data_IF_206166136603
#
_entry.id   IF_206166136603
#
_cell.length_a   1.000
_cell.length_b   1.000
_cell.length_c   1.000
_cell.angle_alpha   90.00
_cell.angle_beta   90.00
_cell.angle_gamma   90.00
#
_symmetry.space_group_name_H-M   'P 1'
#
loop_
_entity.id
_entity.type
_entity.pdbx_description
1 polymer ?
#
# COMPACT_ATOMS: atom_id res chain seq x y z
N UNK A 1 3.08 -46.93 -35.46
CA UNK A 1 3.42 -48.21 -34.13
C UNK A 1 2.99 -47.17 -33.10
N UNK A 2 1.88 -46.28 -32.60
CA UNK A 2 1.60 -47.20 -31.63
C UNK A 2 2.15 -46.52 -29.89
N UNK A 3 1.65 -45.92 -29.20
CA UNK A 3 0.25 -46.52 -28.79
C UNK A 3 -0.37 -45.27 -27.59
N UNK A 4 -1.80 -44.90 -28.28
CA UNK A 4 -3.20 -44.32 -27.27
C UNK A 4 -3.38 -45.39 -26.68
N UNK A 5 -3.39 -44.82 -25.40
CA UNK A 5 -4.21 -46.10 -24.31
C UNK A 5 -5.17 -45.18 -23.48
N UNK A 6 -6.33 -45.35 -23.94
CA UNK A 6 -7.77 -44.51 -22.72
C UNK A 6 -8.03 -45.27 -21.23
N UNK A 7 -7.92 -44.19 -20.91
CA UNK A 7 -9.36 -45.44 -19.23
C UNK A 7 -10.53 -44.59 -19.07
N UNK A 8 -11.62 -44.97 -19.75
CA UNK A 8 -13.29 -44.59 -18.66
C UNK A 8 -13.69 -43.79 -18.12
N UNK A 9 -14.06 -43.00 -18.60
CA UNK A 9 -15.73 -43.02 -18.08
C UNK A 9 -16.33 -42.45 -17.07
N UNK A 10 -18.01 -42.28 -16.63
CA UNK A 10 -18.40 -40.99 -17.16
C UNK A 10 -19.78 -40.78 -15.75
N UNK A 11 -20.32 -39.27 -16.26
CA UNK A 11 -21.63 -39.05 -15.40
C UNK A 11 -21.65 -38.22 -13.84
N UNK A 12 -22.70 -37.69 -13.77
CA UNK A 12 -23.74 -37.18 -13.84
C UNK A 12 -23.77 -36.39 -12.20
N UNK A 13 -23.94 -34.98 -12.59
CA UNK A 13 -25.28 -34.13 -12.02
C UNK A 13 -25.19 -32.96 -12.26
N UNK A 14 -26.39 -32.56 -12.36
CA UNK A 14 -27.25 -31.12 -12.89
C UNK A 14 -28.27 -30.72 -13.00
N UNK A 15 -29.02 -31.10 -11.87
CA UNK A 15 -30.39 -30.56 -12.00
C UNK A 15 -30.88 -29.65 -13.32
N UNK A 16 -32.09 -30.64 -13.41
CA UNK A 16 -33.66 -29.43 -13.49
C UNK A 16 -34.56 -30.46 -14.38
N UNK A 17 -35.84 -30.66 -12.67
CA UNK A 17 -36.98 -31.12 -13.07
C UNK A 17 -37.92 -29.78 -12.37
N UNK A 18 -38.73 -29.23 -12.60
CA UNK A 18 -40.02 -29.54 -13.47
C UNK A 18 -41.57 -29.19 -13.54
N UNK A 19 -41.58 -27.61 -13.67
CA UNK A 19 -43.31 -27.50 -13.70
C UNK A 19 -44.35 -28.16 -14.02
N UNK A 20 -45.22 -28.74 -13.49
CA UNK A 20 -46.88 -28.84 -14.19
C UNK A 20 -47.42 -29.88 -14.46
N UNK A 21 -48.35 -29.96 -14.20
CA UNK A 21 -49.98 -30.77 -14.07
C UNK A 21 -50.16 -32.44 -14.62
N UNK A 22 -50.60 -32.83 -13.71
CA UNK A 22 -51.05 -34.30 -13.74
C UNK A 22 -52.83 -33.84 -14.28
N UNK A 23 -53.22 -34.77 -14.77
CA UNK A 23 -55.17 -34.33 -15.13
C UNK A 23 -54.94 -36.13 -15.65
N UNK A 24 -56.64 -36.28 -15.35
CA UNK A 24 -57.02 -37.51 -15.63
C UNK A 24 -56.23 -38.66 -15.01
N UNK A 25 -57.69 -39.98 -14.43
CA UNK A 25 -59.01 -39.97 -14.93
C UNK A 25 -59.83 -40.66 -13.46
N UNK A 26 -61.22 -40.50 -13.96
CA UNK A 26 -62.30 -41.35 -12.85
C UNK A 26 -62.47 -43.10 -13.69
N UNK A 27 -63.41 -43.63 -12.63
CA UNK A 27 -64.52 -43.38 -12.33
C UNK A 27 -65.20 -44.28 -11.52
N UNK A 28 -66.96 -43.66 -11.24
CA UNK A 28 -68.10 -44.49 -10.48
C UNK A 28 -68.10 -45.56 -9.46
N UNK A 29 -69.01 -44.69 -9.02
CA UNK A 29 -70.22 -45.38 -8.48
C UNK A 29 -71.16 -44.42 -7.42
N UNK A 30 -72.17 -43.89 -7.61
CA UNK A 30 -74.01 -43.98 -7.58
C UNK A 30 -73.89 -45.08 -5.88
N UNK A 31 -74.99 -44.10 -4.81
CA UNK A 31 -76.51 -43.37 -5.21
C UNK A 31 -76.77 -43.19 -3.45
N UNK A 32 -77.48 -41.97 -3.75
CA UNK A 32 -78.91 -42.36 -2.75
C UNK A 32 -79.31 -40.42 -3.04
N UNK A 33 -80.89 -40.53 -4.06
CA UNK A 33 -81.77 -39.61 -3.75
C UNK A 33 -82.36 -40.19 -2.19
N UNK A 34 -82.95 -39.00 -1.81
CA UNK A 34 -83.79 -37.66 -2.29
C UNK A 34 -84.06 -37.33 -0.82
N UNK A 35 -85.64 -36.02 -1.02
CA UNK A 35 -86.04 -35.72 0.63
C UNK A 35 -85.27 -34.45 1.30
N UNK A 36 -85.71 -33.31 1.21
CA UNK A 36 -86.85 -32.54 1.60
C UNK A 36 -86.82 -31.27 0.80
N UNK A 37 -87.65 -30.96 0.06
CA UNK A 37 -88.76 -29.42 0.02
C UNK A 37 -89.41 -29.59 0.79
N UNK A 38 -89.77 -28.93 1.74
CA UNK A 38 -90.99 -27.82 1.92
C UNK A 38 -91.13 -27.75 3.56
N UNK A 39 -90.57 -25.93 4.01
CA UNK A 39 -91.43 -25.24 4.76
C UNK A 39 -90.68 -24.27 4.60
N UNK A 40 -91.63 -23.24 4.08
CA UNK A 40 -91.50 -21.39 4.12
C UNK A 40 -92.71 -21.16 4.87
N UNK A 41 -93.02 -21.28 6.58
CA UNK A 41 -94.02 -20.54 7.11
C UNK A 41 -93.15 -20.27 8.28
N UNK A 42 -93.62 -19.13 8.97
CA UNK A 42 -93.24 -18.32 10.13
C UNK A 42 -91.59 -17.41 10.07
N UNK A 43 -91.62 -16.07 9.46
CA UNK A 43 -90.86 -15.31 10.06
C UNK A 43 -91.55 -14.79 11.09
N UNK A 44 -91.17 -15.00 12.65
CA UNK A 44 -91.69 -14.28 13.79
C UNK A 44 -90.87 -13.18 14.03
N UNK A 45 -91.30 -12.08 14.05
CA UNK A 45 -90.20 -10.87 14.27
C UNK A 45 -89.97 -10.48 15.62
N UNK A 46 -90.68 -11.67 16.70
CA UNK A 46 -89.89 -11.37 18.26
C UNK A 46 -89.05 -12.10 18.91
N UNK A 47 -88.57 -12.71 18.18
CA UNK A 47 -87.20 -13.06 18.47
C UNK A 47 -85.36 -12.60 17.95
N UNK A 48 -85.70 -11.86 17.82
CA UNK A 48 -84.76 -10.53 17.99
C UNK A 48 -83.99 -9.99 19.42
N UNK A 49 -83.96 -11.06 20.15
CA UNK A 49 -83.46 -10.32 21.41
C UNK A 49 -81.67 -9.50 20.79
N UNK A 50 -82.28 -8.37 20.89
CA UNK A 50 -80.27 -7.72 20.61
C UNK A 50 -79.72 -8.14 21.92
N UNK A 51 -78.48 -8.86 21.54
CA UNK A 51 -77.55 -9.36 22.73
C UNK A 51 -76.93 -8.74 22.73
N UNK A 52 -76.73 -7.95 24.24
CA UNK A 52 -75.71 -6.97 24.32
C UNK A 52 -74.40 -7.63 24.43
N UNK A 53 -73.74 -8.86 24.62
CA UNK A 53 -72.93 -9.31 24.83
C UNK A 53 -72.10 -9.47 23.72
N UNK A 54 -72.90 -9.34 22.31
CA UNK A 54 -72.59 -9.47 21.28
C UNK A 54 -71.97 -8.04 20.23
N UNK A 55 -72.70 -7.37 21.10
CA UNK A 55 -72.37 -6.13 20.75
C UNK A 55 -70.85 -5.79 21.03
N UNK A 56 -70.98 -5.95 22.80
CA UNK A 56 -69.89 -5.85 23.56
C UNK A 56 -68.76 -6.03 23.28
N UNK A 57 -68.47 -7.04 22.55
CA UNK A 57 -67.77 -8.37 22.32
C UNK A 57 -67.27 -7.72 21.08
N UNK A 58 -67.73 -7.32 20.08
CA UNK A 58 -67.44 -6.62 18.99
C UNK A 58 -66.70 -5.33 19.22
N UNK A 59 -67.22 -4.54 19.69
CA UNK A 59 -66.67 -3.28 19.95
C UNK A 59 -65.25 -3.17 21.02
N UNK A 60 -65.54 -4.30 21.80
CA UNK A 60 -64.18 -4.95 22.74
C UNK A 60 -62.71 -5.23 21.83
N UNK A 61 -63.33 -6.00 20.57
CA UNK A 61 -62.58 -6.63 19.68
C UNK A 61 -62.02 -5.29 18.66
N UNK A 62 -62.45 -4.76 18.28
CA UNK A 62 -62.52 -3.35 17.64
C UNK A 62 -61.47 -2.48 17.79
N UNK A 63 -61.54 -2.21 19.26
CA UNK A 63 -60.81 -1.53 20.27
C UNK A 63 -59.62 -1.73 20.71
N UNK A 64 -59.48 -3.24 20.62
CA UNK A 64 -58.35 -3.93 21.18
C UNK A 64 -57.48 -3.71 19.80
N UNK A 65 -58.34 -4.25 18.63
CA UNK A 65 -57.23 -4.25 17.20
C UNK A 65 -56.85 -3.02 16.89
N UNK A 66 -57.10 -1.77 16.79
CA UNK A 66 -57.14 -0.62 16.98
C UNK A 66 -56.05 0.09 17.84
N UNK A 67 -55.75 -0.24 19.19
CA UNK A 67 -54.84 -0.30 20.11
C UNK A 67 -53.88 -1.24 19.60
N UNK A 68 -53.72 -2.02 18.83
CA UNK A 68 -52.57 -2.98 18.20
C UNK A 68 -52.33 -1.98 17.05
N UNK A 69 -52.79 -1.85 16.27
CA UNK A 69 -52.78 -0.80 15.48
C UNK A 69 -52.06 0.08 15.69
N UNK A 70 -52.25 0.76 16.55
CA UNK A 70 -51.94 2.21 17.23
C UNK A 70 -49.93 1.82 17.71
N UNK A 71 -50.08 0.43 18.41
CA UNK A 71 -48.89 0.23 19.19
C UNK A 71 -47.98 -0.25 17.58
N UNK A 72 -48.61 -1.00 16.67
CA UNK A 72 -47.23 -1.60 15.43
C UNK A 72 -46.74 -0.04 14.86
N UNK A 73 -47.88 0.91 14.85
CA UNK A 73 -47.71 2.02 13.75
C UNK A 73 -46.96 2.74 14.91
N UNK A 74 -47.03 3.20 15.93
CA UNK A 74 -46.01 4.17 16.65
C UNK A 74 -44.55 3.92 17.48
N UNK A 75 -44.34 2.30 17.30
CA UNK A 75 -43.57 1.58 17.64
C UNK A 75 -42.97 0.53 17.16
N UNK A 76 -43.38 -0.23 15.98
CA UNK A 76 -42.86 -0.58 15.38
C UNK A 76 -42.28 -0.43 13.89
N UNK A 77 -42.81 0.82 13.61
CA UNK A 77 -42.92 1.72 12.06
C UNK A 77 -41.35 2.25 12.21
N UNK A 78 -41.14 3.27 13.28
CA UNK A 78 -39.90 4.11 13.52
C UNK A 78 -38.83 2.72 14.09
N UNK A 79 -38.83 1.61 14.35
CA UNK A 79 -37.84 0.57 14.63
C UNK A 79 -37.38 0.29 13.20
N UNK A 80 -38.49 -0.52 12.93
CA UNK A 80 -38.11 -1.19 11.37
C UNK A 80 -37.45 0.27 10.48
N UNK A 81 -37.99 1.38 9.92
CA UNK A 81 -37.52 2.24 9.63
C UNK A 81 -36.27 2.91 9.92
N UNK A 82 -35.92 2.51 11.50
CA UNK A 82 -34.09 2.64 12.31
C UNK A 82 -33.40 1.38 11.42
N UNK A 83 -33.98 0.57 11.47
CA UNK A 83 -33.41 -0.93 11.06
C UNK A 83 -32.63 -1.05 9.61
N UNK A 84 -34.33 -0.33 8.79
CA UNK A 84 -33.90 -0.49 7.42
C UNK A 84 -32.65 0.81 7.31
N UNK A 85 -32.55 1.74 8.07
CA UNK A 85 -31.84 3.21 7.47
C UNK A 85 -30.44 2.74 8.06
N UNK A 86 -30.05 1.63 9.35
CA UNK A 86 -28.75 1.55 9.54
C UNK A 86 -28.64 0.03 8.86
N UNK A 87 -29.51 -0.57 8.24
CA UNK A 87 -28.93 -1.56 7.11
C UNK A 87 -28.40 -0.97 5.54
N UNK A 88 -28.98 -0.29 5.44
CA UNK A 88 -29.27 0.60 4.04
C UNK A 88 -27.17 1.37 4.53
N UNK A 89 -27.44 1.84 5.88
CA UNK A 89 -26.07 2.91 6.40
C UNK A 89 -24.62 1.39 6.15
N UNK A 90 -25.25 0.24 6.68
CA UNK A 90 -24.31 -0.94 6.85
C UNK A 90 -23.85 -1.36 5.79
N UNK A 91 -24.48 -1.78 4.29
CA UNK A 91 -24.31 -2.42 3.50
C UNK A 91 -24.58 -1.34 1.97
N UNK A 92 -24.86 -0.85 1.96
CA UNK A 92 -25.10 0.31 0.46
C UNK A 92 -24.31 1.49 0.55
N UNK A 93 -24.28 2.14 1.77
CA UNK A 93 -22.72 3.22 1.69
C UNK A 93 -21.31 2.06 1.63
N UNK A 94 -20.77 1.14 1.71
CA UNK A 94 -19.35 0.37 2.08
C UNK A 94 -19.62 -0.31 0.39
N UNK A 95 -21.05 -0.86 -0.16
CA UNK A 95 -21.02 -1.21 -1.46
C UNK A 95 -20.90 0.09 -2.42
N UNK A 96 -21.19 1.35 -2.20
CA UNK A 96 -21.21 2.29 -3.11
C UNK A 96 -19.50 2.70 -3.40
N UNK A 97 -19.46 2.99 -1.49
CA UNK A 97 -17.60 3.23 -1.77
C UNK A 97 -16.72 1.95 -2.19
N UNK A 98 -17.33 1.15 -1.96
CA UNK A 98 -15.87 0.32 -3.13
C UNK A 98 -16.35 0.52 -4.46
N UNK A 99 -17.34 0.56 -5.12
CA UNK A 99 -18.06 1.04 -6.05
C UNK A 99 -17.34 2.05 -6.79
N UNK A 100 -17.13 3.40 -6.30
CA UNK A 100 -16.44 4.38 -6.16
C UNK A 100 -15.28 4.30 -6.37
N UNK A 101 -14.52 3.79 -5.47
CA UNK A 101 -13.01 3.56 -5.42
C UNK A 101 -12.89 2.90 -6.55
N UNK A 102 -13.34 1.94 -7.14
CA UNK A 102 -12.75 0.87 -8.50
C UNK A 102 -13.13 1.75 -9.93
N UNK A 103 -14.05 2.89 -9.13
CA UNK A 103 -14.64 3.13 -10.98
C UNK A 103 -13.30 5.06 -11.11
N UNK A 104 -13.07 4.94 -9.70
CA UNK A 104 -11.63 6.27 -9.50
C UNK A 104 -11.00 6.24 -9.62
N UNK A 105 -10.02 4.79 -8.76
CA UNK A 105 -8.86 4.01 -9.33
C UNK A 105 -8.96 3.98 -10.71
N UNK A 106 -10.11 3.45 -11.68
CA UNK A 106 -9.98 3.33 -13.17
C UNK A 106 -9.77 4.21 -14.01
N UNK A 107 -10.37 5.55 -13.66
CA UNK A 107 -9.75 6.82 -13.87
C UNK A 107 -8.91 7.42 -13.92
N UNK A 108 -8.42 6.84 -12.71
CA UNK A 108 -6.55 7.68 -11.98
C UNK A 108 -5.50 7.23 -12.76
N UNK A 109 -6.19 5.60 -13.19
CA UNK A 109 -4.91 4.86 -14.07
C UNK A 109 -4.96 5.45 -15.40
N UNK A 110 -6.00 6.08 -15.72
CA UNK A 110 -5.93 6.64 -17.10
C UNK A 110 -5.18 8.05 -17.78
N UNK A 111 -5.05 9.01 -16.21
CA UNK A 111 -4.05 10.20 -15.94
C UNK A 111 -2.71 9.69 -15.57
N UNK A 112 -2.81 8.71 -14.44
CA UNK A 112 -1.15 8.81 -13.34
C UNK A 112 -0.54 7.50 -13.68
N UNK A 113 -0.90 6.92 -14.05
CA UNK A 113 -0.10 5.40 -13.86
C UNK A 113 0.78 5.42 -14.92
N UNK A 114 1.80 5.09 -14.58
CA UNK A 114 2.87 5.30 -16.04
C UNK A 114 2.75 4.58 -17.42
N UNK A 115 3.37 5.31 -18.13
CA UNK A 115 3.68 4.46 -19.68
C UNK A 115 4.23 3.58 -19.67
N UNK A 116 3.14 2.80 -20.50
CA UNK A 116 3.19 1.52 -20.71
C UNK A 116 4.54 1.00 -20.51
N UNK A 117 5.75 1.37 -21.62
CA UNK A 117 7.33 1.35 -21.52
C UNK A 117 7.51 1.76 -20.43
N UNK A 118 7.48 2.12 -19.24
CA UNK A 118 7.92 2.37 -18.09
C UNK A 118 7.51 0.79 -16.92
N UNK A 119 6.29 -0.11 -17.11
CA UNK A 119 6.09 -1.23 -16.75
C UNK A 119 6.90 -2.76 -17.15
N UNK A 120 7.57 -3.21 -16.22
CA UNK A 120 8.13 -4.16 -16.75
C UNK A 120 7.94 -5.63 -16.79
N UNK A 121 7.91 -6.65 -16.90
CA UNK A 121 7.42 -7.88 -16.52
C UNK A 121 9.07 -8.47 -15.72
N UNK A 122 9.85 -7.77 -14.79
CA UNK A 122 11.11 -7.88 -15.01
C UNK A 122 11.05 -8.63 -13.21
N UNK A 123 9.92 -8.56 -12.57
CA UNK A 123 9.60 -9.04 -11.14
C UNK A 123 9.84 -10.42 -10.94
N UNK A 124 9.39 -11.06 -10.10
CA UNK A 124 9.17 -12.85 -9.80
C UNK A 124 8.03 -13.24 -10.20
N UNK A 125 7.85 -14.22 -11.37
CA UNK A 125 6.71 -14.58 -11.60
C UNK A 125 6.33 -14.24 -12.88
N UNK A 126 7.04 -12.96 -12.96
CA UNK A 126 7.08 -11.94 -14.49
C UNK A 126 6.06 -10.59 -14.18
N UNK A 127 5.85 -10.76 -12.96
CA UNK A 127 4.71 -9.12 -12.16
C UNK A 127 6.10 -8.25 -12.58
N UNK A 128 4.75 -7.02 -13.02
CA UNK A 128 4.94 -5.83 -13.60
C UNK A 128 5.61 -5.02 -12.51
N UNK A 129 6.99 -4.49 -12.88
CA UNK A 129 7.44 -3.30 -11.84
C UNK A 129 7.79 -2.36 -12.68
N UNK A 130 7.18 -1.43 -12.23
CA UNK A 130 7.02 0.37 -12.50
C UNK A 130 8.93 0.75 -12.01
N UNK A 131 9.34 0.79 -13.09
CA UNK A 131 10.76 1.65 -13.80
C UNK A 131 10.92 3.33 -14.57
N UNK A 132 11.73 3.64 -14.15
CA UNK A 132 12.51 4.44 -14.72
C UNK A 132 13.44 4.91 -15.11
N UNK A 133 13.52 5.22 -16.16
CA UNK A 133 15.39 4.73 -16.99
C UNK A 133 15.50 5.83 -18.14
N UNK A 134 16.44 6.93 -17.05
CA UNK A 134 17.11 8.10 -18.01
C UNK A 134 18.11 7.72 -18.64
N UNK A 135 17.80 7.68 -20.36
CA UNK A 135 18.76 6.53 -20.90
C UNK A 135 19.86 8.06 -20.86
N UNK A 136 21.05 7.95 -21.63
CA UNK A 136 22.42 9.08 -21.47
C UNK A 136 23.28 8.36 -21.98
N UNK A 137 23.13 7.42 -23.33
CA UNK A 137 23.97 6.56 -24.02
C UNK A 137 25.52 7.21 -24.35
N UNK A 138 25.37 8.42 -24.52
CA UNK A 138 26.31 9.05 -24.70
C UNK A 138 27.45 9.43 -23.55
N UNK A 139 26.67 9.04 -22.16
CA UNK A 139 27.47 9.35 -20.79
C UNK A 139 28.58 8.51 -20.76
N UNK A 140 29.92 9.30 -20.30
CA UNK A 140 31.05 8.55 -19.84
C UNK A 140 31.10 8.34 -18.44
N UNK A 141 30.26 9.03 -17.92
CA UNK A 141 29.76 8.99 -16.13
C UNK A 141 29.21 7.63 -15.69
N UNK A 142 29.70 6.82 -15.03
CA UNK A 142 29.24 5.36 -14.25
C UNK A 142 27.60 6.15 -14.14
N UNK A 143 26.78 4.94 -15.05
CA UNK A 143 25.53 5.32 -14.54
C UNK A 143 25.30 5.47 -13.16
N UNK A 144 23.92 5.87 -12.73
CA UNK A 144 23.44 6.42 -11.40
C UNK A 144 21.97 5.30 -11.10
N UNK A 145 22.46 4.38 -9.79
CA UNK A 145 21.17 3.58 -9.19
C UNK A 145 20.50 4.51 -8.41
N UNK A 146 19.26 4.45 -8.48
CA UNK A 146 19.14 5.81 -7.27
C UNK A 146 17.73 4.45 -6.74
N UNK A 147 17.64 4.53 -5.17
CA UNK A 147 17.21 3.95 -4.47
C UNK A 147 16.49 4.19 -3.19
N UNK A 148 14.95 3.82 -3.94
CA UNK A 148 14.35 5.53 -3.03
C UNK A 148 13.67 4.59 -1.63
N UNK A 149 13.53 5.40 -0.36
CA UNK A 149 13.40 5.04 0.58
C UNK A 149 11.86 4.32 0.67
N UNK A 150 11.37 4.42 2.05
CA UNK A 150 10.02 4.03 2.83
C UNK A 150 9.17 4.95 2.23
N UNK A 151 7.97 4.21 1.48
CA UNK A 151 7.03 5.33 1.27
C UNK A 151 6.55 5.85 0.11
N UNK A 152 7.78 6.26 -0.82
CA UNK A 152 8.14 6.71 -2.17
C UNK A 152 7.97 6.03 -3.08
N UNK A 153 7.39 6.46 -3.98
CA UNK A 153 7.14 5.92 -5.78
C UNK A 153 7.63 6.66 -6.36
N UNK A 154 7.89 6.15 -7.49
CA UNK A 154 8.53 6.60 -9.11
C UNK A 154 7.84 8.15 -9.56
N UNK A 155 6.53 7.84 -9.35
CA UNK A 155 5.48 9.04 -9.70
C UNK A 155 6.06 10.37 -9.34
N UNK A 156 6.80 10.60 -7.81
CA UNK A 156 7.18 11.39 -6.81
C UNK A 156 8.19 11.52 -7.31
N UNK A 157 9.30 10.55 -7.78
CA UNK A 157 10.92 10.60 -7.77
C UNK A 157 11.24 10.81 -8.90
N UNK A 158 10.49 10.51 -10.33
CA UNK A 158 10.45 10.99 -11.34
C UNK A 158 11.18 12.03 -11.57
N UNK A 159 9.71 13.23 -11.44
CA UNK A 159 10.14 14.71 -11.28
C UNK A 159 11.22 15.10 -10.92
N UNK A 160 11.98 14.41 -9.67
CA UNK A 160 13.00 14.86 -9.18
C UNK A 160 14.32 14.08 -9.96
N UNK A 161 14.41 13.02 -10.55
CA UNK A 161 15.35 12.77 -10.67
C UNK A 161 15.67 13.65 -12.61
N UNK A 162 14.77 13.94 -12.98
CA UNK A 162 14.84 14.96 -14.10
C UNK A 162 15.12 16.32 -13.64
N UNK A 163 14.97 16.71 -12.68
CA UNK A 163 15.77 17.84 -12.14
C UNK A 163 16.87 18.03 -11.74
N UNK A 164 17.30 16.43 -10.99
CA UNK A 164 18.49 16.07 -10.58
C UNK A 164 19.37 16.35 -11.79
N UNK A 165 18.97 15.75 -13.16
CA UNK A 165 20.19 15.66 -14.49
C UNK A 165 20.43 16.98 -14.72
N UNK A 166 19.79 17.73 -14.50
CA UNK A 166 19.66 19.22 -14.50
C UNK A 166 20.61 19.89 -13.96
N UNK A 167 20.98 19.37 -12.76
CA UNK A 167 22.54 19.89 -11.93
C UNK A 167 23.11 19.42 -12.38
N UNK A 168 23.56 18.55 -13.14
CA UNK A 168 24.40 17.33 -13.35
C UNK A 168 25.08 18.11 -15.07
N UNK A 169 26.09 18.28 -14.94
CA UNK A 169 26.76 18.79 -15.92
C UNK A 169 26.97 18.83 -17.37
N UNK A 170 27.29 16.87 -17.26
CA UNK A 170 27.35 16.16 -18.24
C UNK A 170 26.46 15.24 -18.36
N UNK A 171 25.89 14.97 -19.58
CA UNK A 171 24.72 13.45 -19.42
C UNK A 171 24.79 12.20 -18.63
N UNK A 172 23.79 11.97 -18.18
CA UNK A 172 24.48 11.08 -17.39
C UNK A 172 23.17 9.94 -17.15
N UNK A 173 23.36 8.43 -16.96
CA UNK A 173 22.49 7.75 -17.25
C UNK A 173 21.88 7.12 -15.39
N UNK A 174 20.39 7.21 -15.54
CA UNK A 174 19.90 7.15 -13.85
C UNK A 174 18.96 6.41 -14.06
N UNK A 175 18.80 5.25 -13.46
CA UNK A 175 18.04 3.95 -13.18
C UNK A 175 17.50 4.04 -11.98
N UNK A 176 15.73 3.59 -11.35
CA UNK A 176 15.49 3.27 -10.27
C UNK A 176 14.19 2.66 -10.74
N UNK A 177 13.25 2.01 -9.60
CA UNK A 177 12.56 1.61 -9.47
C UNK A 177 11.66 1.95 -8.20
N UNK A 178 10.42 1.55 -8.47
CA UNK A 178 9.32 0.90 -7.44
C UNK A 178 9.55 -0.67 -7.27
N UNK A 179 10.33 -0.72 -5.55
CA UNK A 179 9.85 -2.46 -5.32
C UNK A 179 8.62 -2.44 -5.17
N UNK A 180 8.59 -3.93 -5.37
CA UNK A 180 7.15 -4.86 -4.96
C UNK A 180 5.98 -4.35 -4.30
N UNK A 181 5.20 -4.06 -4.74
CA UNK A 181 3.97 -3.59 -3.90
C UNK A 181 4.28 -1.75 -3.48
N UNK A 182 5.18 -1.47 -4.06
CA UNK A 182 5.37 0.06 -3.98
C UNK A 182 4.97 0.72 -5.62
N UNK A 183 3.90 2.34 -4.96
CA UNK A 183 3.64 2.65 -6.50
C UNK A 183 3.23 1.73 -7.54
N UNK A 184 3.67 2.07 -8.65
CA UNK A 184 2.80 1.19 -10.14
C UNK A 184 3.34 -0.59 -9.59
N UNK A 185 4.27 -0.63 -9.47
CA UNK A 185 5.12 -2.23 -9.04
C UNK A 185 3.54 -3.29 -8.70
N UNK A 186 3.52 -4.06 -9.44
CA UNK A 186 2.40 -4.51 -8.94
C UNK A 186 3.37 -6.00 -7.07
N UNK A 187 2.45 -5.89 -6.10
CA UNK A 187 2.66 -6.37 -4.77
C UNK A 187 3.17 -7.77 -5.15
N UNK A 188 3.53 -8.21 -4.23
CA UNK A 188 4.45 -9.64 -3.96
C UNK A 188 3.20 -10.90 -4.11
N UNK A 189 3.32 -12.02 -4.22
CA UNK A 189 2.13 -13.31 -4.17
C UNK A 189 2.05 -13.12 -2.88
N UNK A 190 3.11 -13.58 -1.87
CA UNK A 190 3.32 -13.90 -0.99
C UNK A 190 3.61 -12.92 0.15
N UNK A 191 3.45 -12.01 1.00
CA UNK A 191 4.50 -11.15 1.63
C UNK A 191 5.11 -11.76 2.54
N UNK A 192 5.26 -13.12 3.48
CA UNK A 192 6.18 -13.54 4.09
C UNK A 192 7.26 -14.06 3.46
N UNK A 193 7.37 -13.58 2.02
CA UNK A 193 8.40 -14.27 1.14
C UNK A 193 9.59 -12.97 1.02
N UNK A 194 8.94 -11.79 1.21
CA UNK A 194 9.94 -10.38 0.96
C UNK A 194 10.80 -10.46 2.30
N UNK A 195 11.94 -10.27 1.61
CA UNK A 195 13.45 -10.05 2.31
C UNK A 195 14.67 -9.13 1.59
N UNK A 196 15.36 -8.83 2.49
CA UNK A 196 16.55 -8.46 2.07
C UNK A 196 16.96 -8.94 0.81
N UNK A 197 16.98 -10.50 0.80
CA UNK A 197 17.63 -11.05 0.16
C UNK A 197 16.59 -11.57 -1.79
N UNK A 198 15.43 -11.08 -1.48
CA UNK A 198 14.82 -10.90 -2.55
C UNK A 198 14.39 -9.66 -3.04
N UNK A 199 14.94 -8.82 -2.46
CA UNK A 199 14.91 -7.27 -2.97
C UNK A 199 16.40 -6.85 -3.38
N UNK A 200 17.40 -7.99 -2.85
CA UNK A 200 18.77 -6.99 -3.33
C UNK A 200 18.82 -8.08 -4.80
N UNK A 201 18.51 -9.64 -4.78
CA UNK A 201 18.11 -10.53 -5.89
C UNK A 201 17.43 -9.57 -6.72
N UNK A 202 16.38 -9.09 -7.21
CA UNK A 202 15.70 -8.11 -7.83
C UNK A 202 16.49 -7.32 -8.49
N UNK A 203 17.24 -6.13 -7.50
CA UNK A 203 18.28 -5.26 -7.67
C UNK A 203 18.80 -5.84 -9.07
N UNK A 204 19.81 -6.66 -8.18
CA UNK A 204 20.61 -7.12 -8.94
C UNK A 204 20.07 -8.01 -10.38
N UNK A 205 18.90 -8.32 -10.14
CA UNK A 205 18.54 -9.27 -11.42
C UNK A 205 18.06 -7.81 -12.59
N UNK A 206 17.86 -6.96 -12.42
CA UNK A 206 17.35 -5.98 -13.09
C UNK A 206 18.48 -5.18 -13.73
N UNK A 207 19.54 -5.09 -12.86
CA UNK A 207 20.25 -4.15 -13.55
C UNK A 207 21.60 -4.80 -14.20
N UNK A 208 21.54 -6.03 -14.16
CA UNK A 208 22.82 -7.14 -14.66
C UNK A 208 22.21 -7.65 -15.74
N UNK A 209 20.69 -8.32 -15.43
CA UNK A 209 20.50 -9.27 -16.61
C UNK A 209 19.12 -8.54 -17.69
N UNK A 210 18.53 -7.39 -16.85
CA UNK A 210 17.18 -6.94 -17.95
C UNK A 210 18.13 -5.56 -18.76
N UNK A 211 18.46 -4.43 -17.75
CA UNK A 211 19.09 -3.54 -18.19
C UNK A 211 20.29 -3.55 -18.86
N UNK A 212 21.94 -4.83 -18.27
CA UNK A 212 22.54 -4.32 -18.31
C UNK A 212 23.39 -3.15 -18.32
N UNK A 213 23.12 -2.72 -17.10
CA UNK A 213 23.78 -1.33 -16.93
C UNK A 213 25.32 -1.61 -16.66
N UNK A 214 26.05 -0.51 -17.42
CA UNK A 214 27.57 -0.60 -17.17
C UNK A 214 27.75 -0.50 -15.73
N UNK A 215 28.55 -1.41 -15.72
CA UNK A 215 29.52 -1.48 -14.26
C UNK A 215 31.10 -0.93 -14.73
N UNK A 216 31.68 -0.69 -13.59
CA UNK A 216 31.08 0.01 -12.29
C UNK A 216 29.92 1.30 -12.19
N UNK A 217 28.66 1.22 -11.65
CA UNK A 217 27.80 2.05 -11.46
C UNK A 217 27.99 3.20 -9.92
N UNK A 218 27.71 4.19 -10.13
CA UNK A 218 26.57 4.93 -8.56
C UNK A 218 25.64 4.31 -7.82
N UNK A 219 25.63 3.94 -6.44
CA UNK A 219 24.90 4.07 -5.87
C UNK A 219 23.96 5.13 -5.03
N UNK A 220 23.07 5.65 -5.15
CA UNK A 220 22.25 6.90 -4.41
C UNK A 220 21.09 5.98 -3.99
N UNK A 221 21.34 5.62 -2.86
CA UNK A 221 20.09 5.30 -1.17
C UNK A 221 19.67 6.21 -0.89
N UNK A 222 18.45 6.67 -0.70
CA UNK A 222 17.47 7.73 0.50
C UNK A 222 16.72 6.96 1.33
N UNK A 223 16.66 7.49 2.25
CA UNK A 223 16.37 7.28 3.74
C UNK A 223 16.59 5.73 3.95
N UNK A 224 15.17 5.27 3.94
CA UNK A 224 15.23 3.53 4.41
C UNK A 224 16.07 2.78 3.25
N UNK A 225 16.41 3.35 1.92
CA UNK A 225 16.58 3.03 0.64
C UNK A 225 18.64 3.17 0.56
N UNK A 226 18.90 3.95 1.59
CA UNK A 226 20.17 3.73 1.89
C UNK A 226 20.80 2.08 2.48
N UNK A 227 20.06 1.73 3.11
CA UNK A 227 20.41 0.55 3.52
C UNK A 227 19.92 -0.55 2.65
N UNK A 228 19.42 -0.19 1.78
CA UNK A 228 19.39 -1.42 0.45
C UNK A 228 20.86 -1.40 -0.43
N UNK A 229 21.12 0.07 -0.55
CA UNK A 229 21.92 0.59 -1.47
C UNK A 229 23.25 0.01 -0.67
N UNK A 230 23.50 0.10 0.20
CA UNK A 230 24.83 -0.65 1.34
C UNK A 230 24.40 -1.84 1.19
N UNK A 231 23.87 -2.64 1.48
CA UNK A 231 23.62 -4.12 1.43
C UNK A 231 23.96 -4.49 -0.53
N UNK A 232 23.49 -3.96 -1.34
CA UNK A 232 24.36 -4.09 -2.48
C UNK A 232 25.55 -3.92 -2.64
N UNK A 233 26.43 -3.18 -2.04
CA UNK A 233 27.71 -2.38 -1.96
C UNK A 233 28.61 -3.47 -1.32
N UNK A 234 27.96 -3.98 0.07
CA UNK A 234 28.75 -5.45 0.38
C UNK A 234 28.55 -6.57 0.06
N UNK A 235 27.40 -6.89 -0.47
CA UNK A 235 27.12 -8.32 -1.38
C UNK A 235 28.01 -7.99 -2.57
N UNK A 236 28.13 -7.01 -3.33
CA UNK A 236 28.82 -6.72 -4.80
C UNK A 236 29.64 -5.81 -4.96
N UNK A 237 30.78 -5.69 -4.40
CA UNK A 237 31.19 -4.26 -4.21
C UNK A 237 32.20 -4.04 -5.63
N UNK A 238 32.05 -5.72 -6.43
CA UNK A 238 32.93 -5.05 -7.87
C UNK A 238 31.72 -3.82 -8.69
N UNK A 239 30.79 -4.29 -8.67
CA UNK A 239 29.88 -3.40 -9.57
C UNK A 239 29.57 -2.07 -8.92
N UNK A 240 30.04 -1.58 -7.43
CA UNK A 240 29.54 -0.23 -7.70
C UNK A 240 31.27 0.80 -7.34
N UNK A 241 31.05 1.62 -8.15
CA UNK A 241 32.23 2.39 -7.72
C UNK A 241 32.25 3.58 -7.12
N UNK A 242 31.15 3.56 -6.52
CA UNK A 242 30.85 4.76 -5.47
C UNK A 242 29.60 5.06 -4.94
N UNK A 243 28.98 4.99 -3.53
CA UNK A 243 27.89 5.31 -3.40
C UNK A 243 27.38 6.66 -2.25
N UNK A 244 26.17 7.09 -2.60
CA UNK A 244 26.18 8.50 -1.51
C UNK A 244 24.46 7.76 -0.94
N UNK A 245 24.88 8.36 -0.11
CA UNK A 245 23.80 8.03 1.36
C UNK A 245 22.93 9.18 1.77
N UNK A 246 22.08 9.25 1.38
CA UNK A 246 20.97 11.05 1.57
C UNK A 246 20.08 10.33 2.76
N UNK A 247 20.17 11.00 3.87
CA UNK A 247 19.91 10.76 5.00
C UNK A 247 19.58 9.31 5.55
N UNK A 248 20.48 8.95 5.15
CA UNK A 248 20.36 7.14 5.60
C UNK A 248 19.57 6.76 6.90
N UNK A 249 18.42 5.83 6.96
CA UNK A 249 17.39 5.82 8.26
C UNK A 249 18.64 4.47 8.71
N UNK A 250 19.25 4.87 10.35
CA UNK A 250 19.49 4.09 11.22
C UNK A 250 19.19 2.20 11.58
N UNK A 251 19.44 1.35 11.75
CA UNK A 251 18.40 -0.07 11.82
C UNK A 251 18.16 0.43 12.85
N UNK A 252 18.75 0.92 14.25
CA UNK A 252 18.08 1.15 15.89
C UNK A 252 16.43 2.06 15.33
N UNK A 253 16.14 2.87 14.68
CA UNK A 253 15.00 3.16 14.62
C UNK A 253 13.62 2.69 15.04
N UNK A 254 13.48 1.43 14.71
CA UNK A 254 12.68 0.77 15.35
C UNK A 254 13.31 0.13 16.66
N UNK A 255 14.40 -0.30 17.27
CA UNK A 255 14.60 -1.02 18.70
C UNK A 255 13.51 -0.26 19.81
N UNK A 256 13.16 -1.08 20.45
CA UNK A 256 12.54 -0.51 22.15
C UNK A 256 13.82 0.45 22.51
N UNK A 257 13.26 1.71 23.03
CA UNK A 257 13.71 2.75 23.62
C UNK A 257 14.30 3.61 22.62
N UNK A 258 14.01 3.03 20.90
CA UNK A 258 14.62 4.43 20.49
C UNK A 258 13.54 5.52 20.42
N UNK A 259 13.96 6.71 19.88
CA UNK A 259 13.07 8.11 20.39
C UNK A 259 12.41 8.29 19.29
N UNK A 260 13.03 7.23 17.98
CA UNK A 260 12.10 7.20 17.03
C UNK A 260 10.96 6.34 16.17
N UNK A 261 11.05 5.14 17.84
CA UNK A 261 10.54 3.84 17.28
C UNK A 261 8.90 4.29 17.33
N UNK A 262 8.57 5.22 18.66
CA UNK A 262 7.38 5.53 19.37
C UNK A 262 6.22 6.10 17.56
N UNK A 263 7.28 7.30 16.88
CA UNK A 263 7.02 7.84 15.77
C UNK A 263 6.35 6.84 14.10
N UNK A 264 7.68 5.90 14.46
CA UNK A 264 7.58 5.23 13.17
C UNK A 264 5.85 3.90 13.72
N UNK A 265 5.93 3.60 14.90
CA UNK A 265 5.02 2.84 15.30
C UNK A 265 3.77 2.99 14.95
N UNK A 266 3.90 4.32 15.59
CA UNK A 266 2.36 5.29 15.39
C UNK A 266 2.46 5.53 13.53
N UNK A 267 3.13 5.44 13.14
CA UNK A 267 2.84 5.97 11.85
C UNK A 267 2.19 4.85 10.86
N UNK A 268 3.50 3.64 11.41
CA UNK A 268 3.05 2.05 10.72
C UNK A 268 1.60 1.59 10.82
N UNK A 269 1.01 2.03 12.28
CA UNK A 269 -0.37 1.65 13.01
C UNK A 269 -1.37 2.67 12.55
N UNK A 270 -1.27 3.72 12.31
CA UNK A 270 -1.94 4.89 11.20
C UNK A 270 -1.95 4.28 9.72
N UNK A 271 -0.99 4.10 9.21
CA UNK A 271 -1.08 3.86 7.82
C UNK A 271 -2.21 2.13 7.65
N UNK A 272 -1.91 1.34 8.42
CA UNK A 272 -2.28 0.15 8.41
C UNK A 272 -3.78 0.30 8.93
N UNK A 273 -4.10 1.49 9.38
CA UNK A 273 -5.82 1.77 9.56
C UNK A 273 -6.69 2.60 8.12
N UNK A 274 -5.75 3.30 7.87
CA UNK A 274 -5.96 4.08 6.77
C UNK A 274 -5.98 2.83 5.24
N UNK A 275 -4.96 1.93 5.20
CA UNK A 275 -5.10 0.89 4.48
C UNK A 275 -6.74 0.06 4.07
N UNK A 276 -7.13 -0.28 5.19
CA UNK A 276 -8.34 -0.78 5.81
C UNK A 276 -9.32 0.18 5.44
N UNK A 277 -9.29 1.66 5.61
CA UNK A 277 -10.47 2.41 5.24
C UNK A 277 -10.22 2.58 3.28
N UNK A 278 -9.13 2.49 2.65
CA UNK A 278 -9.15 2.96 1.16
C UNK A 278 -9.58 1.86 0.91
N UNK A 279 -9.90 0.54 1.11
CA UNK A 279 -10.79 -0.15 0.39
C UNK A 279 -12.46 -0.14 0.54
N UNK A 280 -13.04 0.49 1.40
CA UNK A 280 -14.29 1.27 1.40
C UNK A 280 -14.32 2.17 0.63
N UNK A 281 -13.41 2.84 0.06
CA UNK A 281 -13.46 4.14 -0.75
C UNK A 281 -13.42 5.62 0.08
N UNK A 282 -13.21 5.53 1.27
CA UNK A 282 -13.26 6.74 2.17
C UNK A 282 -12.05 7.17 1.90
N UNK A 283 -11.12 6.93 1.45
CA UNK A 283 -9.89 7.48 1.43
C UNK A 283 -9.68 8.94 1.02
N UNK A 284 -10.47 8.98 -0.51
CA UNK A 284 -10.64 9.34 -1.80
C UNK A 284 -11.15 11.23 -1.25
N UNK A 285 -12.37 10.88 -0.49
CA UNK A 285 -13.21 11.93 -0.33
C UNK A 285 -11.83 13.00 0.85
N UNK A 286 -11.47 12.37 1.47
CA UNK A 286 -10.70 12.77 2.50
C UNK A 286 -9.28 12.75 2.04
N UNK A 287 -8.70 12.74 0.90
CA UNK A 287 -7.58 13.26 0.18
C UNK A 287 -6.87 15.09 0.28
N UNK A 288 -8.30 15.38 -0.07
CA UNK A 288 -7.64 16.86 0.31
C UNK A 288 -7.55 17.67 1.93
N UNK A 289 -8.57 16.98 2.44
CA UNK A 289 -7.96 17.03 4.16
C UNK A 289 -7.27 16.32 4.46
N UNK A 290 -6.15 15.36 4.14
CA UNK A 290 -5.40 14.91 4.56
C UNK A 290 -3.83 15.68 4.59
N UNK A 291 -3.79 15.99 2.88
CA UNK A 291 -2.72 16.87 2.41
C UNK A 291 -2.52 18.28 3.31
N UNK A 292 -3.42 18.89 4.05
CA UNK A 292 -3.37 19.99 4.39
C UNK A 292 -3.26 19.81 6.29
N UNK A 293 -4.36 18.63 6.59
CA UNK A 293 -4.20 18.40 8.00
C UNK A 293 -2.90 17.34 8.85
N UNK A 294 -2.37 17.19 8.03
CA UNK A 294 -0.76 16.02 8.60
C UNK A 294 -0.16 17.17 8.72
N UNK A 295 0.25 17.46 10.06
CA UNK A 295 1.75 17.80 10.35
C UNK A 295 3.06 17.14 9.71
N UNK A 296 4.11 17.63 9.75
CA UNK A 296 5.38 17.03 9.64
C UNK A 296 5.91 16.44 8.25
N UNK A 297 6.56 15.61 8.16
CA UNK A 297 7.76 15.30 7.05
C UNK A 297 6.46 14.96 6.11
N UNK A 298 5.36 13.97 6.47
CA UNK A 298 4.29 13.50 5.60
C UNK A 298 3.22 14.47 4.55
N UNK A 299 3.13 15.35 5.41
CA UNK A 299 2.44 16.76 5.30
C UNK A 299 3.29 17.27 4.11
N UNK A 300 4.43 17.61 4.16
CA UNK A 300 5.51 18.37 3.38
C UNK A 300 5.35 17.48 2.15
N UNK A 301 5.30 16.30 1.68
CA UNK A 301 5.51 15.69 0.61
C UNK A 301 4.24 15.39 0.19
N UNK A 302 3.05 15.51 0.94
CA UNK A 302 1.82 15.36 0.03
C UNK A 302 1.69 16.28 -0.41
N UNK A 303 2.04 17.56 -0.05
CA UNK A 303 1.87 19.27 -0.73
C UNK A 303 2.64 19.63 -2.04
N UNK A 304 3.43 17.82 -2.21
CA UNK A 304 4.24 18.09 -3.47
C UNK A 304 3.48 17.69 -4.64
N UNK A 305 2.65 16.46 -4.35
CA UNK A 305 2.16 15.51 -4.69
C UNK A 305 0.61 16.42 -6.15
N UNK A 306 0.52 16.41 -7.33
CA UNK A 306 -0.77 16.87 -7.48
C UNK A 306 -1.78 16.02 -6.42
N UNK A 307 -3.05 16.66 -6.53
CA UNK A 307 -3.98 16.34 -6.27
C UNK A 307 -4.45 14.38 -6.23
N UNK A 308 -4.58 14.00 -7.65
CA UNK A 308 -4.73 12.97 -7.75
C UNK A 308 -4.01 11.81 -7.78
N UNK A 309 -2.44 12.01 -7.50
CA UNK A 309 -1.55 11.60 -7.03
C UNK A 309 -1.50 11.00 -5.34
N UNK A 310 -1.89 12.36 -5.08
CA UNK A 310 -2.43 11.90 -3.71
C UNK A 310 -3.40 10.74 -2.88
N UNK A 311 -4.48 10.65 -3.97
CA UNK A 311 -5.44 10.06 -4.03
C UNK A 311 -5.37 8.99 -4.71
N UNK A 312 -4.13 8.46 -5.71
CA UNK A 312 -3.47 7.12 -6.25
C UNK A 312 -2.42 6.41 -4.76
N UNK A 313 -1.97 7.22 -4.41
CA UNK A 313 -0.81 6.61 -3.69
C UNK A 313 -1.47 6.48 -2.25
N UNK A 314 -2.73 7.35 -1.87
CA UNK A 314 -3.09 7.06 -0.72
C UNK A 314 -4.25 5.99 -1.04
N UNK A 315 -4.62 5.11 -2.04
CA UNK A 315 -5.40 4.01 -2.44
C UNK A 315 -4.48 2.65 -2.78
N UNK A 316 -3.61 3.02 -3.88
CA UNK A 316 -2.92 2.10 -4.33
C UNK A 316 -1.98 1.54 -3.10
N UNK A 317 -1.04 2.55 -2.87
CA UNK A 317 -0.11 2.70 -1.78
C UNK A 317 -0.49 1.84 -0.63
N UNK A 318 -1.82 2.22 -0.10
CA UNK A 318 -2.30 1.33 1.18
C UNK A 318 -3.02 -0.04 0.69
N UNK A 319 -3.83 -0.07 -0.24
CA UNK A 319 -4.63 -1.43 -0.99
C UNK A 319 -3.83 -2.50 -1.03
N UNK A 320 -2.81 -2.40 -1.50
CA UNK A 320 -1.89 -3.25 -1.73
C UNK A 320 -1.08 -3.55 -0.54
N UNK A 321 -1.67 -3.79 0.58
CA UNK A 321 -1.15 -3.98 2.03
C UNK A 321 0.65 -3.64 2.24
N UNK A 322 1.09 -2.57 2.12
CA UNK A 322 2.23 -2.03 1.95
C UNK A 322 2.37 -1.68 3.97
N UNK A 323 1.41 -1.67 4.49
CA UNK A 323 1.17 -1.67 6.01
C UNK A 323 2.13 -3.30 6.10
N UNK A 324 2.27 -4.14 5.57
CA UNK A 324 3.60 -5.17 6.10
C UNK A 324 4.90 -5.27 5.09
N UNK A 325 5.29 -4.13 4.41
CA UNK A 325 6.62 -3.59 3.55
C UNK A 325 6.91 -2.67 4.54
N UNK A 326 6.63 -2.01 5.60
CA UNK A 326 7.35 -1.76 6.61
C UNK A 326 8.23 -2.28 7.53
N UNK A 327 7.06 -3.54 7.80
CA UNK A 327 8.11 -4.43 8.06
C UNK A 327 9.11 -4.78 7.60
N UNK A 328 9.14 -5.10 6.38
CA UNK A 328 10.18 -5.62 5.62
C UNK A 328 11.27 -4.68 5.69
N UNK A 329 11.05 -3.86 5.48
CA UNK A 329 12.64 -2.33 5.66
C UNK A 329 13.18 -2.94 7.16
N UNK A 330 12.88 -3.00 7.85
CA UNK A 330 13.60 -3.72 9.08
C UNK A 330 14.03 -4.81 8.80
N UNK A 331 13.99 -5.67 8.69
CA UNK A 331 14.71 -7.10 7.49
C UNK A 331 15.93 -6.48 7.05
N UNK A 332 15.52 -5.59 6.18
CA UNK A 332 16.62 -5.11 5.25
C UNK A 332 17.92 -4.46 6.39
N UNK A 333 17.54 -3.55 7.09
CA UNK A 333 18.33 -2.63 8.26
C UNK A 333 19.31 -3.80 8.95
N UNK A 334 18.21 -4.40 9.87
CA UNK A 334 18.68 -5.62 10.44
C UNK A 334 20.04 -6.41 9.49
N UNK A 335 19.92 -6.61 8.51
CA UNK A 335 20.68 -7.26 7.84
C UNK A 335 21.98 -6.47 7.23
N UNK A 336 21.95 -5.16 7.20
CA UNK A 336 23.13 -4.31 6.97
C UNK A 336 23.78 -4.59 8.14
N UNK A 337 23.15 -4.33 9.18
CA UNK A 337 24.50 -3.95 10.51
C UNK A 337 24.94 -5.56 11.28
N UNK A 338 24.40 -6.22 10.86
CA UNK A 338 24.65 -7.86 11.18
C UNK A 338 25.92 -8.33 10.13
N UNK A 339 25.80 -7.94 8.75
CA UNK A 339 26.80 -7.90 7.98
C UNK A 339 27.92 -7.22 7.98
N UNK A 340 27.43 -5.95 8.62
CA UNK A 340 28.98 -4.72 9.09
C UNK A 340 29.65 -5.39 10.45
N UNK A 341 29.02 -5.90 10.76
CA UNK A 341 29.41 -6.69 12.53
C UNK A 341 30.60 -7.89 11.56
N UNK A 342 29.52 -8.51 11.34
CA UNK A 342 30.36 -9.69 10.48
C UNK A 342 31.34 -9.50 9.71
N UNK A 343 31.47 -8.01 9.14
CA UNK A 343 32.61 -8.09 8.04
C UNK A 343 33.61 -7.38 8.84
N UNK A 344 33.40 -7.02 10.08
CA UNK A 344 34.21 -5.85 11.00
C UNK A 344 35.18 -6.71 11.95
N UNK A 345 34.81 -8.22 12.29
CA UNK A 345 35.67 -9.56 12.13
C UNK A 345 36.83 -10.49 11.17
N UNK A 346 36.41 -9.74 10.09
CA UNK A 346 37.37 -10.82 8.90
C UNK A 346 38.12 -10.21 8.13
N UNK A 347 39.98 -10.32 8.45
CA UNK A 347 40.92 -9.18 7.73
C UNK A 347 41.03 -8.93 6.09
N UNK A 348 40.82 -9.71 5.33
CA UNK A 348 41.02 -10.11 4.22
C UNK A 348 39.65 -9.51 3.21
N UNK A 349 38.90 -10.12 3.30
CA UNK A 349 37.48 -9.72 2.16
C UNK A 349 37.06 -8.16 2.41
N UNK A 350 37.12 -7.48 3.48
CA UNK A 350 37.08 -6.26 4.27
C UNK A 350 37.47 -5.06 3.69
N UNK A 351 39.04 -5.07 3.04
CA UNK A 351 40.11 -4.05 2.24
C UNK A 351 39.23 -3.96 1.16
N UNK A 352 38.85 -4.47 0.16
CA UNK A 352 37.98 -4.41 -0.93
C UNK A 352 36.45 -3.91 -0.75
N UNK A 353 35.94 -4.02 0.54
CA UNK A 353 34.65 -3.40 0.74
C UNK A 353 34.97 -1.72 1.78
N UNK A 354 35.62 -1.33 1.69
CA UNK A 354 35.62 -0.53 2.67
C UNK A 354 36.44 1.03 1.58
N UNK A 355 36.77 0.10 0.53
CA UNK A 355 37.86 1.21 -0.56
C UNK A 355 36.86 2.02 -1.28
N UNK A 356 35.75 1.45 -0.97
CA UNK A 356 34.84 2.05 -1.94
C UNK A 356 34.38 3.85 -1.52
N UNK A 357 34.31 4.84 -2.44
CA UNK A 357 34.13 6.11 -2.37
C UNK A 357 32.95 6.33 -1.74
N UNK A 358 32.39 7.12 -0.76
CA UNK A 358 30.95 6.93 0.17
C UNK A 358 30.81 8.65 0.68
N UNK A 359 29.81 8.67 0.51
CA UNK A 359 29.48 10.64 0.73
C UNK A 359 27.82 9.86 1.68
N UNK A 360 28.36 10.55 2.89
CA UNK A 360 26.68 10.43 3.83
C UNK A 360 26.34 12.07 3.48
N UNK A 361 25.53 12.07 3.15
CA UNK A 361 24.69 13.63 3.86
C UNK A 361 23.67 13.72 4.46
N UNK A 362 23.76 14.18 6.06
CA UNK A 362 22.41 13.90 6.91
C UNK A 362 21.54 15.21 7.22
N UNK A 363 20.48 15.11 7.54
CA UNK A 363 19.65 16.28 7.70
C UNK A 363 19.50 16.39 9.70
N UNK A 364 20.48 17.20 10.31
CA UNK A 364 20.20 17.57 11.70
C UNK A 364 19.23 18.40 11.81
N UNK A 365 17.89 18.89 11.36
CA UNK A 365 17.28 19.58 11.86
C UNK A 365 15.75 18.95 11.71
N UNK A 366 15.62 18.13 12.31
CA UNK A 366 14.31 16.90 12.88
C UNK A 366 13.56 18.11 13.81
N UNK A 367 12.17 18.10 12.70
CA UNK A 367 11.01 18.69 13.64
C UNK A 367 11.68 19.66 14.45
N UNK A 368 10.34 21.12 13.97
CA UNK A 368 10.28 22.67 14.74
C UNK A 368 9.19 22.73 15.99
N UNK A 369 8.46 21.66 16.15
CA UNK A 369 7.46 21.28 16.82
C UNK A 369 7.07 20.17 17.99
N UNK A 370 7.63 19.52 17.36
CA UNK A 370 7.43 17.95 19.28
C UNK A 370 8.73 17.58 19.05
N UNK A 371 8.65 17.30 20.08
CA UNK A 371 9.85 16.30 20.51
C UNK A 371 9.75 14.85 20.21
N UNK A 372 10.53 13.97 19.37
CA UNK A 372 10.51 12.70 19.24
C UNK A 372 11.11 11.71 20.59
N UNK A 373 9.96 11.34 20.99
CA UNK A 373 9.99 10.89 22.40
C UNK A 373 9.71 11.90 23.17
N UNK A 374 10.59 12.02 24.22
CA UNK A 374 11.21 12.85 25.37
C UNK A 374 12.11 13.51 25.62
N UNK A 375 12.81 13.60 23.99
CA UNK A 375 14.25 14.92 24.02
C UNK A 375 13.54 15.56 23.36
N UNK A 376 14.91 16.70 23.45
CA UNK A 376 15.39 17.71 23.39
C UNK A 376 15.85 17.56 21.70
N UNK A 377 16.09 19.14 21.35
CA UNK A 377 16.04 18.94 19.58
C UNK A 377 17.75 18.94 19.67
N UNK A 378 18.47 19.62 20.16
CA UNK A 378 19.80 18.65 20.63
C UNK A 378 20.19 17.58 20.84
N UNK A 379 19.82 17.10 22.29
CA UNK A 379 19.44 15.39 22.02
C UNK A 379 18.83 14.91 21.36
N UNK A 380 18.02 15.32 19.91
CA UNK A 380 17.63 14.25 18.62
C UNK A 380 18.45 14.46 17.91
N UNK A 381 19.61 16.09 17.70
CA UNK A 381 20.28 15.89 16.65
C UNK A 381 21.33 15.33 17.25
N UNK A 382 22.30 15.09 18.67
CA UNK A 382 23.03 14.07 18.76
C UNK A 382 22.60 12.88 18.42
N UNK A 383 21.21 12.60 18.61
CA UNK A 383 21.33 11.22 18.87
C UNK A 383 21.14 10.53 17.00
N UNK A 384 20.83 11.39 16.42
CA UNK A 384 20.44 11.27 14.46
C UNK A 384 22.17 10.89 14.37
N UNK A 385 22.96 11.90 14.96
CA UNK A 385 24.17 12.30 13.94
C UNK A 385 25.30 10.64 14.76
N UNK A 386 25.00 10.55 16.03
CA UNK A 386 25.54 9.99 16.49
C UNK A 386 25.38 8.09 15.31
N UNK A 387 24.35 8.49 14.76
CA UNK A 387 23.82 7.07 14.86
C UNK A 387 23.70 6.94 12.87
N UNK A 388 24.31 8.29 12.32
CA UNK A 388 25.03 8.17 10.98
C UNK A 388 26.69 7.82 11.04
N UNK A 389 27.23 7.61 12.03
CA UNK A 389 28.43 7.72 12.24
C UNK A 389 28.71 5.96 11.49
N UNK A 390 27.98 4.95 11.82
CA UNK A 390 28.47 3.45 11.43
C UNK A 390 28.03 3.39 9.75
N UNK A 391 27.35 4.22 9.45
CA UNK A 391 27.50 4.61 7.26
C UNK A 391 28.71 5.41 7.31
N UNK A 392 29.31 6.41 7.87
CA UNK A 392 30.66 7.01 7.32
C UNK A 392 31.48 5.91 7.75
N UNK A 393 31.70 5.16 8.85
CA UNK A 393 32.36 4.04 9.27
C UNK A 393 32.52 2.91 8.43
N UNK A 394 31.69 2.81 7.43
CA UNK A 394 31.61 1.54 6.40
C UNK A 394 32.87 1.64 5.17
N UNK A 395 33.14 2.60 5.06
CA UNK A 395 34.31 3.13 4.02
C UNK A 395 35.31 3.87 4.62
N UNK A 396 36.65 3.32 4.78
CA UNK A 396 37.95 4.15 4.69
C UNK A 396 38.10 5.99 3.53
N UNK A 397 37.45 5.85 2.74
CA UNK A 397 37.02 6.85 2.25
C UNK A 397 35.99 7.53 2.36
N UNK A 398 34.99 7.76 3.69
CA UNK A 398 33.97 8.14 3.45
C UNK A 398 34.54 9.97 3.93
N UNK A 399 33.01 10.54 3.28
CA UNK A 399 32.91 11.63 3.78
C UNK A 399 31.54 11.94 4.27
N UNK A 400 31.12 13.30 4.98
CA UNK A 400 29.80 13.44 5.60
C UNK A 400 30.07 14.67 5.96
N UNK A 401 28.07 15.01 5.57
CA UNK A 401 28.10 16.21 5.30
C UNK A 401 26.72 16.82 6.40
N UNK A 402 26.92 17.48 7.53
CA UNK A 402 25.84 17.96 8.10
C UNK A 402 25.31 18.87 7.88
N UNK A 403 23.54 18.85 7.46
CA UNK A 403 22.56 19.71 7.51
C UNK A 403 21.54 19.92 8.45
N UNK A 404 22.28 21.21 9.30
CA UNK A 404 21.13 21.86 10.02
C UNK A 404 20.35 22.49 10.02
N UNK A 405 20.38 22.93 8.81
CA UNK A 405 18.92 23.89 8.06
C UNK A 405 18.16 23.49 7.24
N UNK A 406 18.09 21.46 7.14
CA UNK A 406 17.30 20.93 6.13
C UNK A 406 16.53 19.83 7.15
N UNK A 407 15.71 20.04 7.16
CA UNK A 407 14.74 18.76 7.76
C UNK A 407 15.41 17.49 6.95
N UNK A 408 14.47 16.01 7.28
CA UNK A 408 14.52 14.74 6.38
C UNK A 408 13.64 14.74 4.97
N UNK A 409 12.57 15.72 5.24
CA UNK A 409 12.04 15.66 3.49
C UNK A 409 12.52 17.05 3.33
N UNK A 410 13.08 17.98 3.53
CA UNK A 410 13.78 19.28 3.07
C UNK A 410 14.90 18.46 2.37
N UNK A 411 15.71 17.28 3.04
CA UNK A 411 16.74 16.86 1.86
C UNK A 411 16.71 16.25 1.01
N UNK A 412 15.83 15.41 1.30
CA UNK A 412 15.19 14.18 0.16
C UNK A 412 14.50 15.26 -1.20
N UNK A 413 14.17 16.43 -1.37
CA UNK A 413 13.73 17.04 -2.12
C UNK A 413 14.66 18.15 -2.35
N UNK A 414 15.93 18.00 -2.01
CA UNK A 414 17.23 19.24 -2.85
C UNK A 414 18.09 18.43 -3.74
N UNK A 415 17.53 18.28 -4.97
CA UNK A 415 17.63 17.92 -5.85
C UNK A 415 19.61 18.47 -6.38
N UNK A 416 19.23 19.75 -5.65
CA UNK A 416 21.03 20.99 -6.30
C UNK A 416 22.04 20.12 -5.18
N UNK A 417 21.62 19.52 -3.78
CA UNK A 417 22.36 19.34 -3.17
C UNK A 417 22.59 17.79 -3.43
N UNK A 418 21.59 17.00 -3.53
CA UNK A 418 21.89 15.93 -4.71
C UNK A 418 22.70 15.80 -5.76
N UNK A 419 22.60 16.15 -6.54
CA UNK A 419 23.80 16.98 -7.67
C UNK A 419 25.52 17.02 -6.95
N UNK A 420 25.43 18.18 -6.43
CA UNK A 420 26.33 18.27 -5.75
C UNK A 420 26.96 17.23 -4.93
N UNK A 421 26.70 16.36 -3.98
CA UNK A 421 26.57 15.27 -3.59
C UNK A 421 27.54 14.14 -4.65
N UNK A 422 26.77 14.11 -5.31
CA UNK A 422 26.91 13.20 -6.72
C UNK A 422 28.11 13.74 -7.47
N UNK A 423 28.52 14.70 -8.08
CA UNK A 423 30.03 15.35 -8.08
C UNK A 423 31.01 14.93 -7.66
N UNK A 424 31.08 15.86 -6.27
CA UNK A 424 32.16 14.79 -5.30
C UNK A 424 32.56 13.93 -5.50
N UNK A 425 31.33 12.81 -5.48
CA UNK A 425 31.99 10.95 -5.52
C UNK A 425 32.41 11.16 -6.66
N UNK A 426 32.35 11.77 -7.76
CA UNK A 426 32.47 11.27 -9.25
C UNK A 426 33.82 11.69 -9.23
N UNK A 427 34.13 13.15 -8.45
CA UNK A 427 35.85 13.47 -8.49
C UNK A 427 36.33 12.48 -8.13
N UNK A 428 36.23 11.96 -6.72
CA UNK A 428 36.62 10.90 -5.96
C UNK A 428 36.66 10.14 -6.95
N UNK A 429 36.10 9.44 -7.52
CA UNK A 429 35.98 8.17 -8.54
C UNK A 429 37.46 8.45 -9.61
N UNK A 430 37.20 9.44 -10.02
CA UNK A 430 38.37 10.37 -11.22
C UNK A 430 39.46 9.70 -10.81
N UNK A 431 39.66 10.82 -9.37
CA UNK A 431 41.17 10.56 -8.93
C UNK A 431 41.76 9.30 -8.38
N UNK A 432 40.96 8.32 -8.58
CA UNK A 432 41.38 7.22 -8.36
C UNK A 432 41.85 6.07 -9.50
N UNK A 433 41.98 6.62 -10.88
CA UNK A 433 42.09 5.94 -11.89
C UNK A 433 43.03 7.07 -12.75
N UNK A 434 43.90 7.98 -12.29
CA UNK A 434 44.99 8.83 -12.89
C UNK A 434 45.89 8.51 -11.62
N UNK A 435 46.10 7.88 -10.51
CA UNK A 435 47.06 7.37 -10.25
C UNK A 435 47.28 5.69 -10.48
#
# INVERSE_FOLDING_TARGET
MSSLENVKSPSEQNNNFGQRKGRSSTPKHEQHKEMDKKSKWYDDPLLQATDPMRAAATTQSSLCTAVWMGLVGIVILPITLVVLILFLLLWILPGFGSSYERYAEARDRKKYYPPEDEMKPWGPENKLIHVVHLRAPESKLPPIIYVSGLGASMNVVKPLLLKFAQYIDEPIEIFSFDSPGYGASAPPVDWTTESADTEISLLRRVVCEKLVLRKPFVLFGASAGASLAQLYRLQYPEDVAGIILFDPTPSNVFEDGSPMSVDFNGAFSLYRKMARAASWGLMRPLAPLIRYCIPGEFGDIFRLLPHGHVALFMTQTMLRKTGNHFLYWRTIMDRVSKLEIDLSSASNAVTIRRSTPLLVVSAQNWIKKRPHGSLTREEMRHWWNDNQQPFVRSSDNAGFVARTDHTHAQCMLDMKLAANATKAILAQINSKFVR
#
